data_IF_843610287868
#
_entry.id   IF_843610287868
#
_cell.length_a   1.000
_cell.length_b   1.000
_cell.length_c   1.000
_cell.angle_alpha   90.00
_cell.angle_beta   90.00
_cell.angle_gamma   90.00
#
_symmetry.space_group_name_H-M   'P 1'
#
loop_
_entity.id
_entity.type
_entity.pdbx_description
1 polymer ?
#
# COMPACT_ATOMS: atom_id res chain seq x y z
N UNK A 1 -0.87 11.31 -11.17
CA UNK A 1 -0.41 12.47 -10.39
C UNK A 1 0.46 12.56 -11.31
N UNK A 2 1.16 14.16 -11.95
CA UNK A 2 1.78 14.85 -13.12
C UNK A 2 2.28 15.32 -12.24
N UNK A 3 3.91 14.96 -12.23
CA UNK A 3 4.92 16.18 -11.12
C UNK A 3 5.70 17.02 -12.02
N UNK A 4 5.98 18.05 -11.88
CA UNK A 4 6.93 18.68 -13.10
C UNK A 4 7.73 19.38 -12.25
N UNK A 5 9.26 19.49 -12.55
CA UNK A 5 10.18 20.50 -11.45
C UNK A 5 10.92 20.87 -12.43
N UNK A 6 11.20 22.26 -11.99
CA UNK A 6 12.38 23.02 -12.91
C UNK A 6 12.98 23.72 -12.04
N UNK A 7 14.31 23.72 -12.20
CA UNK A 7 15.69 24.09 -11.27
C UNK A 7 16.35 25.46 -12.43
N UNK A 8 16.53 26.31 -11.96
CA UNK A 8 17.60 26.97 -12.63
C UNK A 8 18.96 27.24 -11.94
N UNK A 9 19.75 27.36 -12.47
CA UNK A 9 21.37 28.31 -12.03
C UNK A 9 21.86 29.09 -12.67
N UNK A 10 22.32 30.15 -12.41
CA UNK A 10 23.68 31.10 -13.32
C UNK A 10 24.54 30.65 -13.01
N UNK A 11 25.22 30.86 -13.75
CA UNK A 11 27.01 31.25 -13.74
C UNK A 11 27.54 31.83 -12.17
N UNK A 12 28.38 30.98 -11.47
CA UNK A 12 28.97 31.15 -10.16
C UNK A 12 29.95 31.20 -10.95
N UNK A 13 31.35 32.03 -10.70
CA UNK A 13 32.98 31.68 -10.77
C UNK A 13 33.20 31.42 -9.31
N UNK A 14 32.82 32.67 -8.38
CA UNK A 14 32.66 31.94 -6.73
C UNK A 14 32.72 30.37 -6.45
N UNK A 15 31.84 29.85 -6.72
CA UNK A 15 31.22 28.65 -6.80
C UNK A 15 31.68 27.22 -7.53
N UNK A 16 32.83 27.85 -8.94
CA UNK A 16 33.31 26.80 -9.73
C UNK A 16 31.98 26.56 -11.27
N UNK A 17 30.80 27.26 -10.86
CA UNK A 17 30.18 26.82 -11.93
C UNK A 17 30.03 27.91 -13.24
N UNK A 18 30.93 26.96 -14.42
CA UNK A 18 31.67 27.73 -15.44
C UNK A 18 30.06 28.46 -16.50
N UNK A 19 29.07 27.61 -16.02
CA UNK A 19 27.79 27.46 -16.66
C UNK A 19 26.47 27.54 -16.35
N UNK A 20 25.14 28.26 -17.00
CA UNK A 20 24.49 28.64 -16.69
C UNK A 20 23.39 27.00 -16.66
N UNK A 21 22.72 26.49 -16.12
CA UNK A 21 22.05 25.44 -15.81
C UNK A 21 20.82 25.47 -15.76
N UNK A 22 19.64 25.07 -16.82
CA UNK A 22 18.14 24.30 -16.65
C UNK A 22 18.08 23.00 -16.89
N UNK A 23 17.51 22.88 -15.96
CA UNK A 23 16.88 21.16 -15.18
C UNK A 23 15.22 21.26 -15.43
N UNK A 24 14.80 19.71 -16.19
CA UNK A 24 13.79 20.12 -16.58
C UNK A 24 13.68 18.82 -16.17
N UNK A 25 12.69 17.92 -14.96
CA UNK A 25 11.94 16.60 -14.79
C UNK A 25 10.71 16.71 -14.63
N UNK A 26 10.18 15.32 -15.74
CA UNK A 26 8.57 15.21 -15.46
C UNK A 26 8.79 14.17 -14.64
N UNK A 27 7.46 13.81 -13.92
CA UNK A 27 7.20 12.39 -13.24
C UNK A 27 5.54 12.56 -13.43
N UNK A 28 5.40 11.03 -13.81
CA UNK A 28 3.85 11.14 -14.35
C UNK A 28 3.49 9.48 -13.62
N UNK A 29 2.86 9.39 -12.48
CA UNK A 29 1.92 8.56 -11.64
C UNK A 29 0.90 8.30 -11.83
N UNK A 30 0.68 6.98 -12.51
CA UNK A 30 -0.73 6.35 -12.42
C UNK A 30 -1.02 5.30 -11.68
N UNK A 31 -2.04 5.38 -10.28
CA UNK A 31 -2.53 4.11 -9.98
C UNK A 31 -3.51 3.91 -9.67
N UNK A 32 -4.16 2.84 -9.59
CA UNK A 32 -5.13 1.83 -9.45
C UNK A 32 -5.53 0.93 -8.89
N UNK A 33 -6.76 1.15 -8.41
CA UNK A 33 -6.73 0.23 -7.06
C UNK A 33 -8.28 -0.55 -7.52
N UNK A 34 -8.28 -2.05 -7.34
CA UNK A 34 -9.52 -2.52 -7.68
C UNK A 34 -9.77 -3.39 -6.66
N UNK A 35 -10.70 -3.83 -5.82
CA UNK A 35 -11.55 -4.48 -4.85
C UNK A 35 -13.07 -5.04 -5.04
N UNK A 36 -13.03 -6.08 -4.93
CA UNK A 36 -14.48 -7.05 -5.22
C UNK A 36 -13.82 -8.08 -3.70
N UNK A 37 -15.14 -7.75 -3.25
CA UNK A 37 -15.60 -8.35 -1.98
C UNK A 37 -16.62 -8.86 -2.07
N UNK A 38 -17.39 -10.69 -1.26
CA UNK A 38 -18.44 -11.32 -1.07
C UNK A 38 -18.10 -11.47 0.38
N UNK A 39 -19.60 -11.16 0.76
CA UNK A 39 -20.30 -11.31 2.52
C UNK A 39 -21.01 -12.41 2.67
N UNK A 40 -20.61 -13.74 3.70
CA UNK A 40 -21.77 -14.54 3.85
C UNK A 40 -22.17 -14.30 4.92
N UNK A 41 -23.71 -14.55 5.50
CA UNK A 41 -24.09 -14.54 6.71
C UNK A 41 -25.03 -14.98 6.86
N UNK A 42 -25.04 -16.41 8.12
CA UNK A 42 -25.96 -16.93 8.40
C UNK A 42 -25.98 -17.12 9.89
N UNK A 43 -26.89 -17.33 10.11
CA UNK A 43 -27.62 -17.32 11.59
C UNK A 43 -28.46 -18.67 11.69
N UNK A 44 -28.15 -19.86 12.26
CA UNK A 44 -28.89 -21.04 12.37
C UNK A 44 -28.78 -21.18 14.10
N UNK A 45 -30.10 -21.32 14.47
CA UNK A 45 -30.16 -21.86 15.84
C UNK A 45 -29.18 -21.14 16.51
N UNK A 46 -28.34 -21.50 17.66
CA UNK A 46 -27.53 -20.10 18.63
C UNK A 46 -25.73 -20.35 17.98
N UNK A 47 -26.15 -20.70 16.62
CA UNK A 47 -24.73 -20.44 15.56
C UNK A 47 -25.04 -19.22 14.69
N UNK A 48 -24.03 -18.64 14.79
CA UNK A 48 -23.57 -17.54 13.49
C UNK A 48 -22.36 -17.43 12.94
N UNK A 49 -22.30 -17.41 11.58
CA UNK A 49 -21.25 -17.45 10.49
C UNK A 49 -21.30 -16.38 9.98
N UNK A 50 -19.97 -15.94 9.82
CA UNK A 50 -19.78 -14.80 9.32
C UNK A 50 -18.60 -14.94 8.09
N UNK A 51 -18.60 -14.91 6.69
CA UNK A 51 -17.44 -15.61 5.76
C UNK A 51 -17.23 -14.06 4.91
N UNK A 52 -16.14 -13.42 4.49
CA UNK A 52 -15.46 -12.55 3.78
C UNK A 52 -14.40 -13.35 2.94
N UNK A 53 -14.92 -13.00 1.82
CA UNK A 53 -13.78 -13.33 0.61
C UNK A 53 -13.49 -11.65 0.34
N UNK A 54 -11.93 -11.44 -0.11
CA UNK A 54 -11.62 -10.55 -0.88
C UNK A 54 -10.67 -10.36 -1.55
N UNK A 55 -10.68 -9.87 -2.77
CA UNK A 55 -9.80 -9.91 -3.97
C UNK A 55 -9.15 -8.30 -4.50
N UNK A 56 -8.31 -7.84 -4.10
CA UNK A 56 -7.16 -7.09 -4.53
C UNK A 56 -6.75 -6.94 -5.61
N UNK A 57 -6.54 -6.10 -6.54
CA UNK A 57 -5.56 -5.93 -7.36
C UNK A 57 -4.99 -4.31 -7.40
N UNK A 58 -4.02 -3.74 -7.15
CA UNK A 58 -2.76 -2.52 -6.80
C UNK A 58 -1.87 -2.48 -8.29
N UNK A 59 -2.27 -1.82 -8.92
CA UNK A 59 -1.30 -1.39 -10.18
C UNK A 59 -0.86 -0.04 -9.96
N UNK A 60 0.94 0.28 -9.72
CA UNK A 60 1.26 1.52 -10.21
C UNK A 60 1.91 1.95 -10.90
N UNK A 61 1.86 2.52 -12.56
CA UNK A 61 3.06 2.67 -13.11
C UNK A 61 3.40 4.54 -13.24
N UNK A 62 5.03 4.31 -13.05
CA UNK A 62 5.67 5.33 -12.97
C UNK A 62 6.58 5.53 -13.77
N UNK A 63 6.30 6.83 -14.92
CA UNK A 63 6.97 7.15 -15.94
C UNK A 63 7.78 8.52 -15.59
N UNK A 64 9.41 8.55 -16.33
CA UNK A 64 9.74 10.10 -15.71
C UNK A 64 11.01 10.09 -16.99
N UNK A 65 11.38 11.53 -16.97
CA UNK A 65 12.27 12.28 -17.77
C UNK A 65 12.56 13.10 -17.35
N UNK A 66 14.29 13.21 -17.58
CA UNK A 66 14.81 14.57 -17.44
C UNK A 66 15.97 14.93 -18.18
N UNK A 67 16.16 16.64 -18.42
CA UNK A 67 16.94 16.68 -19.08
C UNK A 67 17.64 18.26 -18.35
N UNK A 68 18.74 17.93 -18.32
CA UNK A 68 19.80 19.32 -17.73
C UNK A 68 20.47 19.92 -19.65
N UNK A 69 20.19 21.55 -19.14
CA UNK A 69 20.37 22.18 -20.38
C UNK A 69 21.58 22.76 -20.15
N UNK A 70 22.51 22.95 -20.75
CA UNK A 70 23.64 24.07 -20.08
C UNK A 70 24.05 25.00 -20.94
N UNK A 71 24.61 25.91 -20.87
CA UNK A 71 25.50 27.27 -21.53
C UNK A 71 24.53 27.92 -22.47
N UNK A 72 23.53 28.32 -22.08
CA UNK A 72 22.52 29.35 -22.86
C UNK A 72 22.68 30.48 -22.83
N UNK A 73 22.29 30.80 -23.60
CA UNK A 73 22.85 32.31 -24.89
C UNK A 73 22.63 33.34 -23.71
N UNK A 74 21.30 33.72 -22.92
CA UNK A 74 20.97 34.54 -21.95
C UNK A 74 20.34 33.24 -20.78
N UNK A 75 20.36 34.28 -19.50
CA UNK A 75 19.60 33.88 -18.09
C UNK A 75 18.03 34.06 -18.35
N UNK A 76 17.42 33.05 -18.75
CA UNK A 76 16.13 32.97 -19.41
C UNK A 76 15.29 31.36 -18.32
N UNK A 77 16.08 31.56 -17.26
CA UNK A 77 15.72 30.84 -16.12
C UNK A 77 15.47 29.35 -17.06
N UNK A 78 14.66 28.27 -16.75
CA UNK A 78 14.16 26.55 -17.26
C UNK A 78 13.89 27.22 -18.88
N UNK A 79 12.97 28.31 -18.78
CA UNK A 79 12.72 28.62 -20.37
C UNK A 79 13.43 28.64 -21.59
N UNK A 80 13.07 27.92 -22.65
CA UNK A 80 13.84 27.86 -24.01
C UNK A 80 15.10 26.93 -24.20
N UNK A 81 14.97 25.74 -23.19
CA UNK A 81 16.28 25.15 -23.20
C UNK A 81 16.98 24.34 -23.90
N UNK A 82 16.62 24.34 -25.59
CA UNK A 82 16.59 24.18 -26.66
C UNK A 82 17.54 25.00 -27.35
N UNK A 83 17.74 26.41 -27.31
CA UNK A 83 18.82 27.60 -27.08
C UNK A 83 20.48 26.67 -26.06
N UNK A 84 20.43 25.98 -25.57
CA UNK A 84 21.51 25.66 -24.99
C UNK A 84 22.70 24.81 -25.86
N UNK A 85 24.05 25.26 -25.48
CA UNK A 85 25.14 24.70 -26.29
C UNK A 85 25.56 22.72 -26.24
N UNK A 86 24.82 22.27 -25.22
CA UNK A 86 24.95 20.95 -24.06
C UNK A 86 23.71 20.84 -23.54
N UNK A 87 23.74 19.08 -23.69
CA UNK A 87 22.31 18.71 -22.70
C UNK A 87 23.57 17.84 -21.79
N UNK A 88 22.91 17.59 -20.89
CA UNK A 88 24.05 16.53 -19.60
C UNK A 88 22.43 15.81 -18.80
N UNK A 89 22.52 15.17 -18.25
CA UNK A 89 21.30 14.12 -17.51
C UNK A 89 19.99 14.09 -18.51
N UNK A 90 20.28 13.74 -19.64
CA UNK A 90 19.07 13.13 -20.38
C UNK A 90 18.87 11.74 -20.04
N UNK A 91 17.85 11.75 -19.27
CA UNK A 91 17.24 10.34 -18.67
C UNK A 91 15.75 9.98 -18.58
N UNK A 92 15.50 8.89 -18.89
CA UNK A 92 14.09 8.18 -18.91
C UNK A 92 14.04 7.15 -18.38
N UNK A 93 12.61 7.08 -17.65
CA UNK A 93 12.60 5.63 -16.93
C UNK A 93 11.27 5.18 -16.51
N UNK A 94 10.94 3.91 -16.50
CA UNK A 94 9.95 3.23 -16.58
C UNK A 94 9.70 2.35 -15.29
N UNK A 95 8.59 2.36 -14.12
CA UNK A 95 8.54 1.64 -13.19
C UNK A 95 6.90 1.22 -13.32
N UNK A 96 6.75 0.06 -13.40
CA UNK A 96 5.39 -0.37 -12.99
C UNK A 96 5.51 -1.71 -11.92
N UNK A 97 4.98 -1.23 -11.04
CA UNK A 97 4.30 -2.01 -9.85
C UNK A 97 2.83 -2.91 -9.58
N UNK A 98 2.55 -4.37 -9.57
CA UNK A 98 1.43 -4.79 -9.43
C UNK A 98 1.43 -5.82 -7.73
N UNK A 99 0.71 -5.58 -7.49
CA UNK A 99 0.41 -6.60 -6.56
C UNK A 99 -1.73 -7.26 -6.47
N UNK A 100 -0.96 -8.55 -6.22
CA UNK A 100 -2.13 -8.99 -5.99
C UNK A 100 -2.84 -9.53 -4.66
N UNK A 101 -4.05 -9.11 -4.23
CA UNK A 101 -3.97 -10.04 -2.65
C UNK A 101 -5.35 -10.68 -2.71
N UNK A 102 -5.58 -12.02 -1.98
CA UNK A 102 -6.74 -12.42 -1.56
C UNK A 102 -6.57 -12.53 -0.02
N UNK A 103 -7.89 -12.10 0.35
CA UNK A 103 -8.63 -12.15 1.84
C UNK A 103 -9.38 -13.18 2.24
N UNK A 104 -9.43 -13.66 2.95
CA UNK A 104 -10.35 -15.47 3.26
C UNK A 104 -10.64 -15.02 5.03
N UNK A 105 -11.86 -14.52 5.50
CA UNK A 105 -11.98 -14.29 6.78
C UNK A 105 -13.52 -15.56 7.44
N UNK A 106 -13.16 -16.16 8.39
CA UNK A 106 -14.30 -16.48 8.89
C UNK A 106 -14.53 -16.39 10.39
N UNK A 107 -15.70 -16.13 10.48
CA UNK A 107 -15.86 -15.44 12.25
C UNK A 107 -16.66 -16.11 12.63
N UNK A 108 -16.76 -17.11 13.65
CA UNK A 108 -17.75 -17.75 14.10
C UNK A 108 -18.50 -17.79 15.08
N UNK A 109 -19.40 -17.59 15.74
CA UNK A 109 -20.12 -17.71 17.20
C UNK A 109 -21.45 -18.82 17.26
N UNK A 110 -20.79 -19.30 18.15
CA UNK A 110 -22.04 -19.95 19.45
C UNK A 110 -22.60 -19.40 20.65
N UNK A 111 -23.66 -19.33 20.63
CA UNK A 111 -24.40 -19.05 21.86
C UNK A 111 -24.10 -17.11 22.20
N UNK A 112 -23.64 -16.32 21.77
CA UNK A 112 -22.63 -15.15 21.01
C UNK A 112 -21.22 -15.58 22.62
N UNK A 113 -21.37 -16.53 22.93
CA UNK A 113 -20.13 -16.43 24.07
C UNK A 113 -18.99 -16.96 23.63
N UNK A 114 -19.15 -17.79 22.75
CA UNK A 114 -17.80 -18.76 22.54
C UNK A 114 -17.80 -18.43 20.69
N UNK A 115 -16.26 -17.51 20.28
CA UNK A 115 -16.12 -16.50 19.29
C UNK A 115 -14.89 -17.33 18.42
N UNK A 116 -14.79 -17.31 17.21
CA UNK A 116 -13.80 -18.22 17.07
C UNK A 116 -13.50 -17.35 15.86
N UNK A 117 -12.34 -16.65 15.20
CA UNK A 117 -11.91 -16.14 13.85
C UNK A 117 -11.23 -16.94 13.34
N UNK A 118 -11.16 -17.28 11.86
CA UNK A 118 -9.83 -17.93 11.28
C UNK A 118 -9.75 -16.94 10.12
N UNK A 119 -8.69 -16.15 9.36
CA UNK A 119 -8.54 -15.57 8.39
C UNK A 119 -7.16 -15.86 7.61
N UNK A 120 -6.87 -15.48 6.49
CA UNK A 120 -5.77 -15.77 5.96
C UNK A 120 -5.56 -14.85 4.84
N UNK A 121 -4.17 -14.52 4.20
CA UNK A 121 -4.07 -13.39 3.65
C UNK A 121 -2.86 -13.46 2.70
N UNK A 122 -3.31 -13.90 1.43
CA UNK A 122 -2.04 -14.37 0.62
C UNK A 122 -1.86 -12.98 -0.43
N UNK A 123 -0.59 -12.17 -0.56
CA UNK A 123 0.01 -11.39 -1.17
C UNK A 123 0.65 -11.99 -2.46
N UNK A 124 0.37 -11.18 -3.78
CA UNK A 124 1.57 -11.83 -4.58
C UNK A 124 2.24 -10.08 -4.94
N UNK A 125 3.69 -10.09 -5.18
CA UNK A 125 3.93 -8.84 -5.48
C UNK A 125 4.99 -8.74 -6.63
N UNK A 126 4.65 -7.68 -7.92
CA UNK A 126 5.49 -7.77 -8.47
C UNK A 126 7.15 -7.53 -8.66
N UNK A 127 7.37 -7.49 -7.27
CA UNK A 127 8.43 -6.31 -6.70
C UNK A 127 9.84 -7.59 -6.65
N UNK A 128 9.07 -8.76 -6.32
CA UNK A 128 9.92 -10.40 -5.67
C UNK A 128 10.27 -10.84 -7.01
N UNK A 129 11.31 -11.54 -6.77
CA UNK A 129 11.52 -12.68 -7.93
C UNK A 129 10.18 -13.37 -7.79
N UNK A 130 10.57 -14.14 -9.04
CA UNK A 130 9.47 -15.84 -9.33
C UNK A 130 9.05 -16.41 -7.90
N UNK A 131 9.83 -16.93 -7.55
CA UNK A 131 10.00 -17.70 -6.70
C UNK A 131 9.45 -17.52 -5.48
N UNK A 132 9.80 -16.00 -4.82
CA UNK A 132 9.27 -15.73 -3.72
C UNK A 132 8.53 -14.63 -3.83
N UNK A 133 7.15 -14.91 -4.44
CA UNK A 133 6.37 -13.63 -5.22
C UNK A 133 5.11 -13.43 -4.71
N UNK A 134 5.18 -14.73 -3.50
CA UNK A 134 3.71 -15.20 -2.79
C UNK A 134 3.71 -15.29 -1.70
N UNK A 135 3.41 -14.06 -0.55
CA UNK A 135 3.34 -14.52 0.96
C UNK A 135 2.31 -14.70 1.62
N UNK A 136 2.03 -15.85 2.32
CA UNK A 136 0.94 -16.47 3.01
C UNK A 136 0.96 -15.95 4.45
N UNK A 137 -0.21 -15.15 5.02
CA UNK A 137 -0.32 -14.52 6.52
C UNK A 137 -1.57 -14.75 7.62
N UNK A 138 -1.82 -16.29 7.66
CA UNK A 138 -2.57 -16.74 8.59
C UNK A 138 -2.82 -16.30 10.07
N UNK A 139 -3.86 -15.95 10.15
CA UNK A 139 -4.31 -15.61 11.30
C UNK A 139 -5.76 -16.38 12.44
N UNK A 140 -5.07 -16.98 13.49
CA UNK A 140 -6.38 -17.27 14.25
C UNK A 140 -6.52 -16.57 15.57
N UNK A 141 -7.72 -16.39 16.03
CA UNK A 141 -8.65 -16.08 17.05
C UNK A 141 -9.70 -16.64 18.10
N UNK A 142 -9.72 -16.75 18.98
CA UNK A 142 -10.56 -17.14 19.92
C UNK A 142 -10.96 -16.12 21.21
N UNK A 143 -12.22 -16.16 21.21
CA UNK A 143 -12.67 -15.30 22.69
C UNK A 143 -13.66 -16.15 23.77
N UNK A 144 -14.00 -16.03 24.86
CA UNK A 144 -14.67 -16.58 25.48
C UNK A 144 -15.17 -15.10 26.39
N UNK A 145 -16.55 -15.27 26.01
CA UNK A 145 -17.65 -14.27 26.76
C UNK A 145 -17.70 -14.59 27.79
N UNK A 146 -16.83 -14.69 28.72
CA UNK A 146 -17.41 -15.01 30.60
C UNK A 146 -18.63 -14.74 31.12
N UNK A 147 -18.60 -13.28 31.21
CA UNK A 147 -20.11 -12.51 31.74
C UNK A 147 -21.55 -13.22 31.10
N UNK A 148 -21.32 -13.69 30.37
CA UNK A 148 -22.59 -14.54 29.18
C UNK A 148 -22.61 -15.63 30.00
N UNK A 149 -21.93 -16.52 30.39
CA UNK A 149 -22.23 -17.88 31.02
C UNK A 149 -23.36 -17.69 32.39
N UNK A 150 -23.95 -18.70 32.44
CA UNK A 150 -24.83 -19.03 33.47
C UNK A 150 -24.41 -18.52 34.92
N UNK A 151 -23.06 -19.16 35.18
CA UNK A 151 -22.42 -18.96 36.62
C UNK A 151 -22.04 -17.57 37.24
N UNK A 152 -21.75 -16.66 35.97
CA UNK A 152 -21.78 -15.06 36.30
C UNK A 152 -22.71 -14.48 36.34
N UNK A 153 -24.49 -14.47 35.70
CA UNK A 153 -25.43 -14.03 35.92
C UNK A 153 -25.21 -13.71 37.23
N UNK A 154 -25.08 -13.97 38.53
CA UNK A 154 -25.37 -14.01 40.01
C UNK A 154 -23.91 -12.84 40.07
N UNK A 155 -23.01 -12.52 39.50
CA UNK A 155 -22.10 -11.51 39.97
C UNK A 155 -22.33 -10.02 39.36
N UNK A 156 -23.23 -9.45 39.87
CA UNK A 156 -23.37 -8.22 39.33
C UNK A 156 -22.51 -6.94 39.73
N UNK A 157 -21.76 -6.96 39.60
CA UNK A 157 -20.48 -5.85 39.78
C UNK A 157 -19.44 -6.50 38.44
N UNK A 158 -19.75 -7.63 37.74
CA UNK A 158 -18.84 -7.65 36.66
C UNK A 158 -19.80 -7.24 35.05
N UNK A 159 -19.62 -6.22 34.80
CA UNK A 159 -20.98 -6.24 33.52
C UNK A 159 -20.42 -6.75 32.01
N UNK A 160 -19.42 -7.03 31.77
CA UNK A 160 -18.08 -7.84 30.91
C UNK A 160 -17.15 -8.20 31.33
N UNK A 161 -16.69 -9.39 31.20
CA UNK A 161 -15.52 -10.51 31.35
C UNK A 161 -15.60 -11.40 29.88
N UNK A 162 -14.75 -10.79 29.50
CA UNK A 162 -14.08 -11.51 28.31
C UNK A 162 -12.65 -12.24 27.94
N UNK A 163 -11.89 -13.14 27.68
CA UNK A 163 -11.02 -13.88 27.35
C UNK A 163 -10.66 -13.92 25.88
N UNK A 164 -9.40 -13.26 25.48
CA UNK A 164 -9.24 -13.49 24.19
C UNK A 164 -7.27 -14.10 23.78
N UNK A 165 -7.70 -14.86 23.12
CA UNK A 165 -6.45 -15.32 22.82
C UNK A 165 -6.66 -15.77 20.89
N UNK A 166 -4.89 -14.99 20.73
CA UNK A 166 -4.97 -14.89 19.13
C UNK A 166 -3.43 -15.06 18.64
N UNK A 167 -3.27 -15.87 17.25
CA UNK A 167 -1.78 -16.26 17.24
C UNK A 167 -2.31 -15.60 15.48
N UNK A 168 -1.07 -15.22 14.49
CA UNK A 168 -0.66 -14.63 13.64
C UNK A 168 0.42 -14.75 12.59
N UNK A 169 0.87 -14.74 11.61
CA UNK A 169 1.97 -14.96 10.82
C UNK A 169 1.80 -13.09 10.08
N UNK A 170 3.07 -12.44 10.59
CA UNK A 170 3.01 -11.45 9.27
C UNK A 170 3.87 -11.41 8.69
N UNK A 171 3.98 -10.50 7.21
CA UNK A 171 4.95 -10.39 6.79
C UNK A 171 6.05 -9.04 7.08
N UNK A 172 6.99 -9.30 6.81
CA UNK A 172 8.13 -7.65 7.13
C UNK A 172 8.63 -7.39 5.45
#
# INVERSE_FOLDING_TARGET
GVYTESQYSSKNPDTGEKYNKATITNLDRFTYTWDTQANYMKTFGDHSLNALALFSVYSSTTEGDGITANDMPFDVDWYNTGSAKFFTNAESYYKKITMLSYVLRLNYSYKGRYLATVSSRWDGSSKFQKENRWGAFPSMALAWRISEEDFMKKVDWVSNLKLRASVGLTGN
#
